data_IF_057920816991
#
_entry.id   IF_057920816991
#
_cell.length_a   1.000
_cell.length_b   1.000
_cell.length_c   1.000
_cell.angle_alpha   90.00
_cell.angle_beta   90.00
_cell.angle_gamma   90.00
#
_symmetry.space_group_name_H-M   'P 1'
#
loop_
_entity.id
_entity.type
_entity.pdbx_description
1 polymer ?
#
# COMPACT_ATOMS: atom_id res chain seq x y z
N UNK A 1 -3.72 13.52 -0.09
CA UNK A 1 -3.45 12.78 -1.03
C UNK A 1 -3.04 13.61 -2.27
N UNK A 2 -2.33 13.30 -3.41
CA UNK A 2 -1.62 14.18 -4.08
C UNK A 2 -2.37 13.70 -5.51
N UNK A 3 -2.50 14.32 -7.02
CA UNK A 3 -3.23 13.84 -8.28
C UNK A 3 -2.28 14.98 -9.30
N UNK A 4 -1.94 14.34 -10.50
CA UNK A 4 -1.84 15.00 -11.31
C UNK A 4 -3.41 15.22 -12.07
N UNK A 5 -3.40 16.97 -12.85
CA UNK A 5 -4.66 17.26 -13.45
C UNK A 5 -4.23 16.64 -15.16
N UNK A 6 -2.96 16.23 -15.17
CA UNK A 6 -3.32 15.07 -16.57
C UNK A 6 -3.42 13.77 -16.85
N UNK A 7 -4.40 13.58 -17.24
CA UNK A 7 -4.62 11.72 -16.48
C UNK A 7 -3.90 10.69 -17.39
N UNK A 8 -2.75 11.31 -18.16
CA UNK A 8 -1.56 10.03 -18.33
C UNK A 8 -0.41 10.40 -17.23
N UNK A 9 -0.32 11.35 -17.10
CA UNK A 9 0.41 11.53 -15.63
C UNK A 9 -0.10 10.88 -14.87
N UNK A 10 -1.63 10.94 -13.75
CA UNK A 10 -1.86 10.75 -12.74
C UNK A 10 -1.29 8.84 -12.76
N UNK A 11 -1.90 8.49 -14.14
CA UNK A 11 -2.00 6.68 -14.35
C UNK A 11 -0.33 6.72 -13.66
N UNK A 12 0.56 7.31 -14.48
CA UNK A 12 1.87 6.84 -14.00
C UNK A 12 2.25 7.27 -12.87
N UNK A 13 1.44 8.30 -12.58
CA UNK A 13 1.69 8.55 -10.59
C UNK A 13 1.11 7.32 -10.09
N UNK A 14 0.46 6.83 -10.56
CA UNK A 14 -0.43 5.89 -9.62
C UNK A 14 -0.30 4.55 -9.60
N UNK A 15 0.87 4.03 -11.01
CA UNK A 15 1.16 2.91 -11.32
C UNK A 15 2.35 2.73 -10.86
N UNK A 16 3.40 3.89 -10.60
CA UNK A 16 4.89 3.98 -10.56
C UNK A 16 5.29 4.21 -9.00
N UNK A 17 4.48 4.62 -8.40
CA UNK A 17 4.63 4.87 -7.02
C UNK A 17 4.29 3.32 -6.10
N UNK A 18 4.91 3.14 -5.37
CA UNK A 18 5.40 2.22 -4.61
C UNK A 18 5.01 2.87 -2.54
N UNK A 19 4.84 2.19 -1.72
CA UNK A 19 4.36 2.62 -0.43
C UNK A 19 5.78 2.34 0.02
N UNK A 20 6.05 3.03 0.46
CA UNK A 20 7.06 3.40 1.53
C UNK A 20 8.27 4.90 0.38
N UNK A 21 7.95 5.04 -1.23
CA UNK A 21 8.63 5.45 -1.77
C UNK A 21 8.42 7.24 -1.06
N UNK A 22 9.66 8.05 -0.58
CA UNK A 22 10.43 9.18 -0.81
C UNK A 22 9.39 10.53 -1.52
N UNK A 23 8.47 10.84 -0.70
CA UNK A 23 7.72 12.25 -1.63
C UNK A 23 8.72 13.40 -1.24
N UNK A 24 8.95 14.32 -1.90
CA UNK A 24 8.89 15.70 -1.43
C UNK A 24 8.15 17.13 -1.74
N UNK A 25 7.69 18.15 -1.49
CA UNK A 25 7.66 19.44 -1.36
C UNK A 25 8.10 20.02 -2.44
N UNK A 26 8.58 20.35 -3.61
CA UNK A 26 8.98 21.07 -4.31
C UNK A 26 8.95 22.89 -4.64
N UNK A 27 7.79 22.83 -4.32
CA UNK A 27 7.12 24.61 -4.55
C UNK A 27 6.56 24.94 -3.21
N UNK A 28 6.02 26.16 -3.18
CA UNK A 28 5.03 26.70 -2.01
C UNK A 28 5.70 26.60 -0.95
N UNK A 29 5.24 27.32 0.45
CA UNK A 29 5.56 27.20 1.47
C UNK A 29 6.80 26.23 2.40
N UNK A 30 5.93 25.05 1.92
CA UNK A 30 6.60 23.79 2.69
C UNK A 30 7.48 23.00 1.80
N UNK A 31 8.05 24.26 0.78
CA UNK A 31 8.81 23.84 -0.11
C UNK A 31 10.30 23.07 0.72
N UNK A 32 10.64 21.79 0.41
CA UNK A 32 11.07 21.10 0.99
C UNK A 32 11.36 19.83 2.37
N UNK A 33 10.02 20.10 2.42
CA UNK A 33 9.24 19.04 3.14
C UNK A 33 9.28 17.54 2.99
N UNK A 34 9.62 17.01 3.31
CA UNK A 34 10.04 15.02 3.19
C UNK A 34 8.62 14.36 4.00
N UNK A 35 8.25 13.48 2.69
CA UNK A 35 7.65 12.80 3.50
C UNK A 35 7.03 11.21 2.45
N UNK A 36 6.30 10.53 2.78
CA UNK A 36 6.53 9.22 1.98
C UNK A 36 5.46 8.45 1.93
N UNK A 37 5.00 7.95 0.23
CA UNK A 37 3.77 6.69 -0.09
C UNK A 37 3.55 6.22 0.68
N UNK A 38 1.80 6.14 1.14
CA UNK A 38 1.40 5.14 2.35
C UNK A 38 0.29 4.30 1.31
N UNK A 39 0.22 4.81 0.28
CA UNK A 39 -0.96 3.82 -0.51
C UNK A 39 -1.54 4.49 -1.65
N UNK A 40 -2.81 4.21 -1.89
CA UNK A 40 -3.40 4.11 -3.55
C UNK A 40 -4.70 4.64 -3.16
N UNK A 41 -5.48 5.52 -3.50
CA UNK A 41 -6.95 5.44 -3.43
C UNK A 41 -7.64 4.96 -5.09
N UNK A 42 -7.67 4.23 -5.63
CA UNK A 42 -7.71 3.66 -6.65
C UNK A 42 -9.03 4.12 -7.14
N UNK A 43 -10.38 4.27 -6.66
CA UNK A 43 -11.91 4.94 -6.96
C UNK A 43 -12.08 5.98 -7.12
N UNK A 44 -10.84 6.73 -6.85
CA UNK A 44 -11.12 8.50 -6.93
C UNK A 44 -9.07 8.92 -7.76
N UNK A 45 -8.67 8.08 -7.98
CA UNK A 45 -7.15 7.99 -8.79
C UNK A 45 -6.23 9.21 -8.27
N UNK A 46 -6.14 8.89 -6.34
CA UNK A 46 -5.08 9.54 -6.10
C UNK A 46 -4.03 8.61 -5.10
N UNK A 47 -2.83 9.28 -5.39
CA UNK A 47 -1.92 8.64 -4.24
C UNK A 47 -1.83 9.38 -2.75
N UNK A 48 -2.10 8.29 -2.30
CA UNK A 48 -1.54 8.51 -0.66
C UNK A 48 -0.14 9.00 -0.39
N UNK A 49 -0.26 10.44 0.44
CA UNK A 49 1.31 10.92 1.08
C UNK A 49 0.85 11.12 2.12
N UNK A 50 1.94 10.41 3.36
CA UNK A 50 2.03 10.62 4.62
C UNK A 50 3.03 12.34 4.64
N UNK A 51 2.55 13.51 5.27
CA UNK A 51 3.96 14.22 5.23
C UNK A 51 3.67 14.93 7.36
N UNK A 52 4.63 14.82 7.73
CA UNK A 52 4.43 15.67 9.45
C UNK A 52 3.44 16.85 8.98
N UNK A 53 2.60 16.57 10.34
CA UNK A 53 1.66 18.01 10.49
C UNK A 53 2.09 19.51 10.31
N UNK A 54 3.26 19.51 11.18
CA UNK A 54 3.89 21.14 10.98
C UNK A 54 4.34 21.35 9.23
N UNK A 55 4.75 20.30 8.14
CA UNK A 55 4.64 20.24 7.32
C UNK A 55 2.97 21.25 6.30
N UNK A 56 2.31 19.52 6.69
CA UNK A 56 1.03 20.05 6.36
C UNK A 56 0.66 21.83 6.37
N UNK A 57 0.28 21.77 7.76
CA UNK A 57 0.15 23.21 8.31
C UNK A 57 0.62 24.32 7.32
N UNK A 58 1.75 24.22 6.48
CA UNK A 58 2.61 25.25 5.80
C UNK A 58 1.88 24.77 4.02
N UNK A 59 1.34 23.96 3.69
CA UNK A 59 1.24 23.29 2.47
C UNK A 59 0.19 23.60 1.63
N UNK A 60 -0.18 23.99 0.62
CA UNK A 60 -1.48 24.58 -0.03
C UNK A 60 -1.81 23.46 -1.47
N UNK A 61 -3.25 23.71 -1.75
CA UNK A 61 -3.78 23.23 -2.89
C UNK A 61 -2.66 23.76 -3.72
N UNK A 62 -2.57 23.27 -4.82
CA UNK A 62 -1.39 23.52 -6.06
C UNK A 62 -0.45 23.33 -5.62
N UNK A 63 0.54 23.24 -4.99
CA UNK A 63 1.89 22.62 -4.46
C UNK A 63 2.03 21.69 -4.83
N UNK A 64 3.28 21.33 -5.90
CA UNK A 64 3.49 20.46 -6.60
C UNK A 64 4.80 19.61 -5.41
N UNK A 65 4.55 18.25 -5.46
CA UNK A 65 5.23 16.95 -4.72
C UNK A 65 5.95 16.39 -6.15
N UNK A 66 7.28 15.96 -5.80
CA UNK A 66 8.00 14.95 -6.48
C UNK A 66 8.03 13.70 -5.34
N UNK A 67 7.62 12.60 -6.63
CA UNK A 67 7.78 11.37 -5.54
C UNK A 67 8.92 10.75 -6.36
N UNK A 68 10.10 10.06 -5.61
CA UNK A 68 10.67 9.57 -5.93
C UNK A 68 10.60 7.53 -6.25
N UNK A 69 9.98 7.63 -7.44
CA UNK A 69 9.00 6.27 -7.45
C UNK A 69 10.39 5.23 -7.79
N UNK A 70 10.08 3.97 -6.80
CA UNK A 70 10.78 2.99 -7.50
C UNK A 70 10.37 1.86 -6.55
N UNK A 71 10.80 0.63 -6.81
CA UNK A 71 10.16 -0.71 -6.75
C UNK A 71 8.82 -1.70 -7.67
N UNK A 72 8.63 -1.02 -8.72
CA UNK A 72 7.72 -1.99 -9.41
C UNK A 72 8.80 -2.44 -10.43
N UNK A 73 8.12 -3.98 -10.05
CA UNK A 73 9.18 -4.97 -10.59
C UNK A 73 10.10 -5.65 -9.52
N UNK A 74 9.95 -5.44 -8.66
CA UNK A 74 10.43 -6.27 -7.42
C UNK A 74 10.42 -7.50 -7.21
N UNK A 75 11.36 -8.28 -7.08
CA UNK A 75 11.04 -10.30 -7.46
C UNK A 75 12.08 -9.96 -6.23
N UNK A 76 11.40 -11.25 -5.71
CA UNK A 76 12.27 -12.27 -4.09
C UNK A 76 12.64 -13.60 -5.07
N UNK A 77 14.02 -13.41 -5.34
CA UNK A 77 14.78 -14.24 -5.48
C UNK A 77 14.34 -16.02 -5.09
N UNK A 78 14.23 -17.14 -5.93
CA UNK A 78 13.63 -18.04 -5.45
C UNK A 78 12.23 -18.37 -5.16
N UNK A 79 11.91 -17.40 -5.20
CA UNK A 79 10.48 -17.16 -5.06
C UNK A 79 9.65 -16.15 -6.19
N UNK A 80 9.49 -17.57 -7.12
CA UNK A 80 8.93 -16.77 -8.40
C UNK A 80 7.16 -16.42 -8.64
N UNK A 81 6.90 -17.71 -7.08
CA UNK A 81 5.22 -17.40 -7.01
C UNK A 81 4.82 -16.45 -6.43
N UNK A 82 5.55 -15.71 -5.70
CA UNK A 82 5.46 -14.09 -4.79
C UNK A 82 5.53 -13.08 -6.17
N UNK A 83 4.35 -12.11 -5.74
CA UNK A 83 3.75 -11.06 -6.85
C UNK A 83 4.38 -9.69 -5.82
N UNK A 84 5.41 -9.61 -5.52
CA UNK A 84 5.51 -7.87 -5.51
C UNK A 84 5.42 -6.62 -6.09
N UNK A 85 3.92 -6.29 -5.59
CA UNK A 85 3.08 -4.93 -6.60
C UNK A 85 3.90 -3.47 -6.17
N UNK A 86 3.51 -3.51 -4.97
CA UNK A 86 3.45 -1.86 -4.74
C UNK A 86 4.26 -1.49 -4.17
N UNK A 87 5.34 -1.89 -3.50
CA UNK A 87 6.32 -1.91 -2.41
C UNK A 87 7.54 -1.24 -2.61
N UNK A 88 8.20 -0.37 -1.66
CA UNK A 88 9.06 -0.10 -1.95
C UNK A 88 10.46 -0.91 -1.49
N UNK A 89 11.41 -1.25 -2.10
CA UNK A 89 12.64 -2.44 -1.72
C UNK A 89 13.03 -1.99 0.00
N UNK A 90 13.64 -1.27 -0.34
CA UNK A 90 14.33 -0.35 0.93
C UNK A 90 12.84 -0.78 2.48
N UNK A 91 11.53 -0.63 1.82
CA UNK A 91 10.45 -1.06 3.13
C UNK A 91 10.55 -2.41 3.16
N UNK A 92 10.51 -3.11 1.79
CA UNK A 92 10.59 -4.60 1.57
C UNK A 92 11.62 -5.30 2.77
N UNK A 93 13.06 -4.51 2.94
CA UNK A 93 14.01 -5.12 3.29
C UNK A 93 13.36 -5.12 5.22
N UNK A 94 12.82 -4.11 5.40
CA UNK A 94 12.12 -4.00 6.63
C UNK A 94 11.25 -4.70 7.61
N UNK A 95 10.69 -5.25 6.47
CA UNK A 95 9.45 -6.44 7.03
C UNK A 95 9.68 -7.53 7.95
N UNK A 96 11.40 -7.89 8.05
CA UNK A 96 11.91 -8.72 8.79
C UNK A 96 11.10 -10.17 7.79
N UNK A 97 10.68 -10.21 6.83
CA UNK A 97 10.89 -11.46 6.42
C UNK A 97 11.82 -12.34 6.52
N UNK A 98 11.73 -13.57 6.69
CA UNK A 98 12.97 -14.27 6.39
C UNK A 98 12.57 -16.22 5.48
N UNK A 99 13.31 -16.67 5.48
CA UNK A 99 13.47 -17.80 4.37
C UNK A 99 13.52 -18.93 5.90
N UNK A 100 12.39 -19.97 6.13
CA UNK A 100 12.79 -21.13 6.63
C UNK A 100 14.07 -22.02 6.08
N UNK A 101 14.16 -23.01 7.07
CA UNK A 101 15.33 -24.21 6.31
C UNK A 101 14.42 -24.78 5.40
N UNK A 102 13.42 -24.81 5.18
CA UNK A 102 11.85 -25.23 3.85
C UNK A 102 11.73 -24.67 3.06
N UNK A 103 12.54 -23.14 2.70
CA UNK A 103 12.85 -22.75 1.75
C UNK A 103 11.30 -21.70 1.31
N UNK A 104 10.75 -21.70 2.66
CA UNK A 104 9.31 -21.11 2.68
C UNK A 104 9.63 -19.68 3.06
N UNK A 105 8.78 -19.05 2.88
CA UNK A 105 9.48 -17.04 3.65
C UNK A 105 7.93 -17.36 4.19
N UNK A 106 8.69 -16.81 5.93
CA UNK A 106 7.92 -16.36 7.21
C UNK A 106 7.86 -15.09 6.87
N UNK A 107 6.32 -14.38 7.08
CA UNK A 107 5.92 -12.74 6.92
C UNK A 107 5.65 -12.62 8.67
N UNK A 108 6.24 -11.91 9.15
CA UNK A 108 5.29 -11.22 10.63
C UNK A 108 4.16 -10.23 9.84
N UNK A 109 3.02 -11.17 10.38
CA UNK A 109 1.87 -10.38 10.26
C UNK A 109 1.33 -9.69 11.63
N UNK A 110 0.25 -8.90 11.56
CA UNK A 110 -0.24 -8.18 13.38
C UNK A 110 -1.22 -9.00 13.09
N UNK A 111 -2.15 -9.52 12.06
CA UNK A 111 -3.44 -10.13 12.26
C UNK A 111 -3.48 -10.75 10.84
N UNK A 112 -4.49 -11.94 11.07
CA UNK A 112 -5.27 -12.05 9.46
C UNK A 112 -6.54 -11.41 9.23
N UNK A 113 -7.15 -11.21 8.14
CA UNK A 113 -8.03 -10.38 7.84
C UNK A 113 -8.94 -11.75 7.04
N UNK A 114 -10.03 -12.12 7.43
CA UNK A 114 -10.79 -13.14 6.51
C UNK A 114 -11.67 -12.28 5.68
N UNK A 115 -11.89 -13.14 4.73
CA UNK A 115 -12.01 -12.64 3.50
C UNK A 115 -13.27 -11.88 3.31
N UNK A 116 -14.41 -12.27 4.37
CA UNK A 116 -15.95 -11.72 4.25
C UNK A 116 -15.90 -10.64 4.55
N UNK A 117 -14.31 -9.87 5.95
CA UNK A 117 -14.05 -8.35 5.86
C UNK A 117 -13.87 -8.04 5.02
N UNK A 118 -13.30 -8.24 3.75
CA UNK A 118 -12.73 -7.75 2.59
C UNK A 118 -14.12 -6.73 1.94
N UNK A 119 -14.16 -5.80 1.52
CA UNK A 119 -14.11 -4.45 0.80
C UNK A 119 -14.50 -5.19 -0.75
N UNK A 120 -15.52 -4.37 -1.50
CA UNK A 120 -15.45 -5.05 -2.93
C UNK A 120 -14.52 -4.24 -3.60
N UNK A 121 -13.95 -5.16 -4.44
CA UNK A 121 -13.01 -4.68 -5.51
C UNK A 121 -11.32 -3.72 -5.12
N UNK A 122 -10.79 -3.19 -5.86
CA UNK A 122 -9.47 -2.74 -5.74
C UNK A 122 -9.21 -1.47 -6.04
N UNK A 123 -10.80 -0.60 -6.29
CA UNK A 123 -10.46 0.91 -6.77
C UNK A 123 -10.18 1.39 -8.39
N UNK A 124 -9.34 -0.07 -8.53
CA UNK A 124 -8.66 -0.18 -9.90
C UNK A 124 -8.72 -1.04 -11.17
N UNK A 125 -8.06 -0.83 -12.24
CA UNK A 125 -8.17 -2.46 -13.00
C UNK A 125 -7.19 -2.79 -12.72
N UNK A 126 -5.98 -3.21 -11.94
CA UNK A 126 -4.90 -3.63 -11.40
C UNK A 126 -4.51 -2.99 -9.94
N UNK A 127 -4.20 -4.40 -9.40
CA UNK A 127 -3.34 -4.10 -7.89
C UNK A 127 -2.03 -3.30 -7.68
N UNK A 128 -1.84 -3.04 -8.55
CA UNK A 128 -0.83 -2.08 -9.00
C UNK A 128 -0.91 -0.99 -8.48
N UNK A 129 -1.86 -0.03 -8.79
CA UNK A 129 -2.25 0.80 -8.67
C UNK A 129 -3.51 1.09 -7.82
N UNK A 130 -4.33 0.28 -6.68
CA UNK A 130 -5.51 -0.17 -6.44
C UNK A 130 -5.38 0.28 -4.84
N UNK A 131 -6.22 -0.22 -4.05
CA UNK A 131 -6.16 -0.44 -2.37
C UNK A 131 -6.81 -1.57 -2.32
N UNK A 132 -7.12 -1.81 -1.11
CA UNK A 132 -8.07 -2.49 0.00
C UNK A 132 -8.62 -2.14 0.70
N UNK A 133 -10.27 -2.20 1.19
CA UNK A 133 -10.71 -1.89 2.12
C UNK A 133 -11.19 -3.00 2.63
N UNK A 134 -10.85 -2.45 4.15
CA UNK A 134 -11.22 -3.65 5.62
C UNK A 134 -12.61 -2.94 5.83
N UNK A 135 -13.30 -3.68 6.03
CA UNK A 135 -14.85 -3.57 6.41
C UNK A 135 -14.80 -3.50 8.37
N UNK A 136 -14.79 -2.45 8.55
CA UNK A 136 -15.02 -1.62 10.19
C UNK A 136 -16.20 -1.46 10.57
N UNK A 137 -17.11 -2.32 9.74
CA UNK A 137 -18.87 -1.59 10.51
C UNK A 137 -18.96 -2.55 11.59
N UNK A 138 -18.24 -4.09 11.63
CA UNK A 138 -18.77 -4.98 12.35
C UNK A 138 -17.59 -4.95 14.00
N UNK A 139 -18.29 -3.83 15.43
CA UNK A 139 -17.39 -4.16 16.17
C UNK A 139 -17.25 -5.14 16.90
N UNK A 140 -17.85 -6.56 16.66
CA UNK A 140 -17.46 -7.86 17.38
C UNK A 140 -16.39 -8.34 16.58
N UNK A 141 -16.18 -8.25 15.26
CA UNK A 141 -15.13 -8.45 14.26
C UNK A 141 -13.95 -7.80 14.15
N UNK A 142 -14.43 -6.51 14.45
CA UNK A 142 -12.73 -5.57 14.75
C UNK A 142 -12.33 -6.07 16.05
N UNK A 143 -12.91 -6.51 16.90
CA UNK A 143 -12.21 -6.88 18.29
C UNK A 143 -11.36 -8.52 17.79
N UNK A 144 -12.47 -8.99 17.75
CA UNK A 144 -12.12 -10.76 17.11
C UNK A 144 -10.72 -10.58 16.57
N UNK A 145 -10.29 -10.37 15.62
CA UNK A 145 -9.07 -10.02 14.90
C UNK A 145 -8.41 -9.03 14.95
N UNK A 146 -8.70 -7.74 16.17
CA UNK A 146 -7.66 -6.63 16.79
C UNK A 146 -7.40 -5.65 15.47
N UNK A 147 -8.53 -5.19 14.15
CA UNK A 147 -8.82 -4.50 13.32
C UNK A 147 -8.51 -3.13 14.53
N UNK A 148 -9.05 -2.82 14.90
CA UNK A 148 -9.19 -1.83 15.74
C UNK A 148 -8.01 -0.98 16.35
N UNK A 149 -7.29 -2.19 16.61
CA UNK A 149 -5.65 -1.85 17.02
C UNK A 149 -4.38 -1.42 16.07
N UNK A 150 -5.27 -1.90 14.67
CA UNK A 150 -4.06 -1.33 13.64
C UNK A 150 -3.79 -0.04 13.33
N UNK A 151 -2.27 -0.14 12.88
CA UNK A 151 -1.49 1.11 12.73
C UNK A 151 -1.15 1.45 11.37
N UNK A 152 -0.62 2.27 10.71
CA UNK A 152 0.25 2.81 9.70
C UNK A 152 1.78 1.79 9.68
N UNK A 153 1.48 1.08 8.26
CA UNK A 153 3.18 0.44 8.57
C UNK A 153 2.66 -1.22 9.23
N UNK A 154 1.63 -1.83 10.08
CA UNK A 154 1.00 -3.07 10.14
C UNK A 154 1.27 -3.86 8.77
N UNK A 155 1.47 -4.99 9.29
CA UNK A 155 1.35 -6.10 8.04
C UNK A 155 0.36 -6.64 8.42
N UNK A 156 -0.48 -7.19 7.19
CA UNK A 156 -1.68 -7.73 7.57
C UNK A 156 -2.00 -8.78 6.71
N UNK A 157 -2.05 -10.28 6.79
CA UNK A 157 -2.59 -11.25 5.88
C UNK A 157 -3.96 -10.96 5.83
N UNK A 158 -4.09 -10.94 4.26
CA UNK A 158 -5.82 -11.36 3.79
C UNK A 158 -5.64 -12.16 3.24
N UNK A 159 -6.88 -13.22 4.03
CA UNK A 159 -6.74 -14.61 3.85
C UNK A 159 -8.01 -14.88 2.25
N UNK A 160 -7.26 -16.08 1.64
CA UNK A 160 -8.32 -16.41 0.87
C UNK A 160 -8.48 -15.46 -0.39
N UNK A 161 -7.44 -14.23 -0.74
CA UNK A 161 -7.43 -13.34 -1.53
C UNK A 161 -5.97 -13.47 -2.17
N UNK A 162 -6.24 -13.66 -4.19
CA UNK A 162 -5.14 -13.48 -5.32
C UNK A 162 -5.51 -11.86 -5.31
N UNK A 163 -4.34 -11.61 -5.54
CA UNK A 163 -4.90 -10.13 -5.97
C UNK A 163 -3.57 -9.95 -7.60
N UNK A 164 -2.89 -10.87 -8.30
CA UNK A 164 -2.32 -11.20 -9.16
C UNK A 164 -2.72 -10.45 -10.67
N UNK A 165 -4.17 -10.67 -10.57
CA UNK A 165 -5.10 -10.48 -11.92
C UNK A 165 -6.09 -9.63 -11.13
N UNK A 166 -5.82 -8.84 -10.43
CA UNK A 166 -6.97 -7.63 -10.35
C UNK A 166 -7.67 -8.61 -8.91
N UNK A 167 -8.62 -8.45 -7.99
CA UNK A 167 -9.06 -9.10 -6.99
C UNK A 167 -9.97 -10.30 -6.92
N UNK A 168 -9.69 -11.75 -6.89
CA UNK A 168 -10.11 -12.55 -6.62
C UNK A 168 -10.30 -13.09 -5.48
N UNK A 169 -10.79 -13.86 -4.92
CA UNK A 169 -11.21 -14.98 -4.37
C UNK A 169 -10.93 -16.31 -4.40
N UNK A 170 -9.61 -16.46 -3.89
CA UNK A 170 -8.98 -18.10 -4.42
C UNK A 170 -9.04 -18.81 -2.97
N UNK A 171 -9.51 -19.41 -2.40
CA UNK A 171 -9.34 -20.67 -1.26
C UNK A 171 -7.76 -21.40 -0.96
N UNK A 172 -7.15 -20.79 0.18
CA UNK A 172 -5.82 -20.86 0.35
C UNK A 172 -4.59 -20.33 -0.35
N UNK A 173 -4.81 -18.82 -1.06
CA UNK A 173 -4.42 -18.16 -1.38
C UNK A 173 -4.38 -16.89 -0.35
N UNK A 174 -3.15 -16.16 -0.32
CA UNK A 174 -2.45 -15.32 0.79
C UNK A 174 -2.23 -13.76 0.34
N UNK A 175 -2.75 -12.73 0.77
CA UNK A 175 -2.25 -11.42 -0.01
C UNK A 175 -1.89 -11.07 1.31
N UNK A 176 -0.47 -10.00 1.30
CA UNK A 176 0.02 -8.97 2.40
C UNK A 176 -0.22 -7.96 2.08
N UNK A 177 -0.93 -7.10 3.25
CA UNK A 177 -1.44 -5.50 2.57
C UNK A 177 -0.56 -4.96 4.07
N UNK A 178 -0.23 -3.72 3.68
CA UNK A 178 0.46 -2.74 4.45
C UNK A 178 -0.65 -1.61 4.63
N UNK A 179 -0.99 -1.47 6.29
CA UNK A 179 -2.11 -0.61 6.46
C UNK A 179 -1.32 0.90 6.29
#
# INVERSE_FOLDING_TARGET
SIKSEDSSENKALMLLSCIGNKAKVITGCAKGAEGFVTGMHGGIDHTLVYFKEEDLENMSIGDTILVKAHGQGLAVDGHEDVKCMNIDPNLFEKFGIKENKEGILEVPVVTEIPAYLMGSGVGSATAFSGDYDIMTGDNEANKEFGIDKLKFGDLVLLRDCDNTNGRQYLKDSVSIGVI
#
